data_IF_383209868877
#
_entry.id   IF_383209868877
#
_cell.length_a   1.000
_cell.length_b   1.000
_cell.length_c   1.000
_cell.angle_alpha   90.00
_cell.angle_beta   90.00
_cell.angle_gamma   90.00
#
_symmetry.space_group_name_H-M   'P 1'
#
loop_
_entity.id
_entity.type
_entity.pdbx_description
1 polymer ?
#
# COMPACT_ATOMS: atom_id res chain seq x y z
N UNK A 1 -8.39 -4.07 -11.77
CA UNK A 1 -9.20 -4.61 -10.84
C UNK A 1 -9.26 -3.53 -9.56
N UNK A 2 -10.57 -3.03 -9.24
CA UNK A 2 -11.01 -2.59 -7.82
C UNK A 2 -10.31 -3.52 -6.73
N UNK A 3 -9.94 -2.71 -5.65
CA UNK A 3 -10.28 -2.88 -4.08
C UNK A 3 -11.44 -3.32 -3.69
N UNK A 4 -12.00 -4.24 -3.33
CA UNK A 4 -13.63 -3.91 -2.58
C UNK A 4 -13.85 -4.10 -1.06
N UNK A 5 -14.53 -3.20 -0.54
CA UNK A 5 -14.55 -3.93 0.82
C UNK A 5 -15.59 -4.82 1.67
N UNK A 6 -14.76 -5.96 1.20
CA UNK A 6 -15.12 -7.74 0.90
C UNK A 6 -14.96 -8.43 3.07
N UNK A 7 -14.27 -7.24 3.86
CA UNK A 7 -13.89 -7.76 5.21
C UNK A 7 -13.92 -6.06 6.06
N UNK A 8 -13.96 -6.62 7.49
CA UNK A 8 -13.78 -5.98 8.05
C UNK A 8 -11.93 -5.50 8.22
N UNK A 9 -11.37 -4.55 8.54
CA UNK A 9 -9.83 -3.76 8.82
C UNK A 9 -9.53 -3.31 7.32
N UNK A 10 -10.62 -2.85 6.61
CA UNK A 10 -9.74 -2.07 5.37
C UNK A 10 -9.34 -0.68 5.53
N UNK A 11 -8.50 -0.82 5.09
CA UNK A 11 -8.05 1.09 5.14
C UNK A 11 -8.18 1.67 3.75
N UNK A 12 -8.75 3.22 3.70
CA UNK A 12 -9.40 3.75 2.97
C UNK A 12 -9.28 5.26 3.16
N UNK A 13 -9.14 6.01 2.34
CA UNK A 13 -9.32 7.59 2.17
C UNK A 13 -10.73 7.87 2.16
N UNK A 14 -11.10 8.93 3.32
CA UNK A 14 -12.28 9.38 3.25
C UNK A 14 -12.75 10.82 2.53
N UNK A 15 -13.67 11.16 1.90
CA UNK A 15 -13.75 12.21 0.47
C UNK A 15 -15.24 12.48 0.75
N UNK A 16 -15.62 13.73 0.40
CA UNK A 16 -17.26 14.53 0.74
C UNK A 16 -17.58 14.33 -0.92
N UNK A 17 -17.12 13.57 -1.47
CA UNK A 17 -17.23 13.30 -3.52
C UNK A 17 -16.47 13.40 -4.39
N UNK A 18 -16.71 13.36 -5.69
CA UNK A 18 -15.38 13.62 -6.47
C UNK A 18 -14.34 14.92 -6.29
N UNK A 19 -13.38 14.35 -6.32
CA UNK A 19 -11.72 15.40 -6.15
C UNK A 19 -12.15 16.18 -4.99
N UNK A 20 -12.64 15.33 -3.74
CA UNK A 20 -12.65 16.01 -2.24
C UNK A 20 -11.79 15.16 -1.21
N UNK A 21 -10.62 14.05 -1.82
CA UNK A 21 -9.98 13.52 -0.86
C UNK A 21 -8.94 14.60 -0.16
N UNK A 22 -8.77 14.29 0.88
CA UNK A 22 -7.81 15.08 2.16
C UNK A 22 -6.64 14.35 2.56
N UNK A 23 -6.51 14.28 3.59
CA UNK A 23 -5.39 13.63 4.13
C UNK A 23 -6.46 12.40 5.45
N UNK A 24 -7.59 13.19 5.57
CA UNK A 24 -8.57 11.97 6.10
C UNK A 24 -8.51 10.31 5.46
N UNK A 25 -8.34 9.41 6.39
CA UNK A 25 -8.44 8.15 6.50
C UNK A 25 -9.32 7.46 7.42
N UNK A 26 -9.90 6.19 7.29
CA UNK A 26 -11.02 5.40 7.80
C UNK A 26 -10.60 4.07 7.54
N UNK A 27 -10.75 3.24 9.08
CA UNK A 27 -11.24 1.69 8.46
C UNK A 27 -12.26 0.77 8.84
N UNK A 28 -12.81 0.28 7.92
CA UNK A 28 -13.81 -0.34 7.96
C UNK A 28 -13.72 -1.43 9.06
N UNK A 29 -14.82 -1.55 10.24
CA UNK A 29 -15.52 -2.52 10.90
C UNK A 29 -16.34 -3.63 10.94
N UNK A 30 -16.41 -3.57 9.62
CA UNK A 30 -17.28 -4.98 8.79
C UNK A 30 -17.01 -4.38 7.58
N UNK A 31 -17.62 -5.53 6.78
CA UNK A 31 -17.63 -5.81 5.14
C UNK A 31 -18.87 -4.39 4.78
N UNK A 32 -18.56 -3.25 3.86
CA UNK A 32 -19.11 -2.20 3.40
C UNK A 32 -19.21 -1.71 1.99
N UNK A 33 -19.86 -2.69 1.44
CA UNK A 33 -19.85 -2.74 0.07
C UNK A 33 -20.24 -1.73 -0.84
N UNK A 34 -21.08 -1.10 -0.21
CA UNK A 34 -21.37 0.51 -0.30
C UNK A 34 -20.52 1.56 -0.74
N UNK A 35 -19.31 1.37 -0.37
CA UNK A 35 -17.97 1.79 -0.71
C UNK A 35 -17.27 1.90 -1.78
N UNK A 36 -17.55 0.40 -1.91
CA UNK A 36 -17.20 0.79 -3.75
C UNK A 36 -17.10 1.17 -4.91
N UNK A 37 -15.85 1.94 -5.31
CA UNK A 37 -15.97 2.60 -7.07
C UNK A 37 -15.97 4.02 -6.35
N UNK A 38 -16.33 4.31 -4.52
CA UNK A 38 -16.22 5.56 -3.95
C UNK A 38 -15.26 6.11 -3.14
N UNK A 39 -14.33 5.13 -1.93
CA UNK A 39 -13.52 5.43 -1.61
C UNK A 39 -11.98 4.48 -1.99
N UNK A 40 -11.11 5.06 -2.21
CA UNK A 40 -10.12 4.72 -2.65
C UNK A 40 -9.26 3.76 -1.04
N UNK A 41 -9.09 2.37 -1.32
CA UNK A 41 -8.59 1.57 -0.79
C UNK A 41 -7.12 1.65 -0.71
N UNK A 42 -6.42 1.79 0.38
CA UNK A 42 -5.07 1.90 0.44
C UNK A 42 -3.75 0.57 1.08
N UNK A 43 -4.48 -0.04 1.91
CA UNK A 43 -4.40 -0.93 2.62
C UNK A 43 -5.60 -1.67 3.44
N UNK A 44 -4.94 -2.57 4.53
CA UNK A 44 -5.67 -3.87 5.37
C UNK A 44 -5.21 -4.01 6.51
N UNK A 45 -5.77 -4.20 7.28
CA UNK A 45 -5.31 -4.96 8.83
C UNK A 45 -4.46 -6.36 8.55
N UNK A 46 -3.47 -6.50 9.00
CA UNK A 46 -3.28 -7.82 8.82
C UNK A 46 -3.18 -9.06 9.36
N UNK A 47 -4.19 -8.91 10.45
CA UNK A 47 -4.31 -9.91 11.53
C UNK A 47 -5.96 -9.78 11.99
N UNK A 48 -6.45 -10.67 12.44
CA UNK A 48 -7.45 -10.75 13.31
C UNK A 48 -7.66 -9.72 14.32
N UNK A 49 -6.67 -10.54 15.24
CA UNK A 49 -6.21 -9.52 16.37
C UNK A 49 -6.00 -8.06 16.46
N UNK A 50 -5.65 -7.60 14.98
CA UNK A 50 -5.37 -6.26 15.40
C UNK A 50 -7.01 -5.39 14.74
N UNK A 51 -7.84 -6.31 13.96
CA UNK A 51 -8.87 -6.47 13.58
C UNK A 51 -9.87 -5.90 14.96
N UNK A 52 -9.42 -7.05 15.79
CA UNK A 52 -10.53 -6.17 17.41
C UNK A 52 -9.70 -5.36 18.15
N UNK A 53 -8.93 -4.90 18.06
CA UNK A 53 -8.18 -3.55 18.13
C UNK A 53 -8.88 -2.54 17.63
N UNK A 54 -8.81 -2.49 16.33
CA UNK A 54 -9.46 -1.57 15.79
C UNK A 54 -11.23 -1.06 16.10
N UNK A 55 -11.89 -2.22 16.24
CA UNK A 55 -13.34 -2.28 16.64
C UNK A 55 -13.35 -1.79 17.92
N UNK A 56 -12.24 -1.57 19.30
CA UNK A 56 -12.14 -0.68 20.37
C UNK A 56 -12.20 0.41 20.37
N UNK A 57 -11.49 1.40 19.25
CA UNK A 57 -11.00 2.59 19.13
C UNK A 57 -12.51 3.54 18.90
N UNK A 58 -12.70 4.69 19.98
CA UNK A 58 -13.74 5.35 20.55
C UNK A 58 -13.52 6.96 19.90
N UNK A 59 -14.44 7.36 19.82
CA UNK A 59 -14.34 9.05 19.49
C UNK A 59 -13.76 9.61 20.41
N UNK A 60 -12.84 10.33 20.10
CA UNK A 60 -11.97 10.93 21.06
C UNK A 60 -10.51 10.40 21.06
N UNK A 61 -10.27 9.24 20.68
CA UNK A 61 -8.88 8.32 21.07
C UNK A 61 -8.20 9.26 19.94
N UNK A 62 -6.95 8.93 20.37
CA UNK A 62 -5.85 9.72 19.71
C UNK A 62 -4.50 9.17 18.89
N UNK A 63 -4.20 9.47 17.82
CA UNK A 63 -3.34 8.67 17.50
C UNK A 63 -1.67 9.48 17.94
N UNK A 64 -1.12 8.67 18.51
CA UNK A 64 -0.14 8.83 19.64
C UNK A 64 1.15 8.85 18.69
N UNK A 65 0.87 7.84 17.92
CA UNK A 65 2.20 7.99 16.62
C UNK A 65 2.12 6.77 16.11
N UNK A 66 3.16 7.14 14.02
CA UNK A 66 2.78 6.28 13.58
C UNK A 66 4.43 6.06 13.05
N UNK A 67 4.21 4.24 13.20
CA UNK A 67 5.53 4.11 12.91
C UNK A 67 5.43 3.27 11.08
N UNK A 68 6.76 3.16 10.09
CA UNK A 68 6.61 3.10 9.36
C UNK A 68 7.63 1.58 9.28
N UNK A 69 7.39 0.15 8.38
CA UNK A 69 8.47 -0.95 8.69
C UNK A 69 9.68 -0.50 7.85
N UNK A 70 10.43 -1.05 7.70
CA UNK A 70 11.90 -0.79 7.09
C UNK A 70 11.61 -0.82 5.41
N UNK A 71 10.33 -2.12 5.24
CA UNK A 71 9.91 -2.05 3.84
C UNK A 71 9.28 -0.48 3.53
N UNK A 72 8.90 -0.13 4.24
CA UNK A 72 7.91 1.12 3.81
C UNK A 72 8.99 2.22 3.87
N UNK A 73 10.52 2.29 4.60
CA UNK A 73 11.50 3.27 3.71
C UNK A 73 11.98 2.91 2.68
N UNK A 74 11.83 1.23 2.14
CA UNK A 74 12.45 0.94 0.40
C UNK A 74 11.85 1.60 -0.23
N UNK A 75 10.11 1.57 0.05
CA UNK A 75 9.00 2.04 -1.00
C UNK A 75 9.11 3.25 -1.26
N UNK A 76 9.50 3.53 0.30
CA UNK A 76 9.51 6.04 0.09
C UNK A 76 10.95 6.10 -1.06
N UNK A 77 11.75 5.39 -0.86
CA UNK A 77 12.97 5.71 -1.26
C UNK A 77 12.83 5.16 -2.86
N UNK A 78 12.13 4.70 -3.17
CA UNK A 78 11.57 4.25 -4.61
C UNK A 78 11.63 5.19 -5.46
N UNK A 79 10.68 5.60 -4.75
CA UNK A 79 9.55 7.08 -5.05
C UNK A 79 10.38 8.06 -4.64
N UNK A 80 11.74 8.19 -4.53
CA UNK A 80 12.37 9.31 -3.59
C UNK A 80 11.77 10.98 -4.33
N UNK A 81 12.45 11.17 -5.68
CA UNK A 81 11.85 12.35 -6.88
C UNK A 81 10.43 12.56 -6.33
N UNK A 82 9.81 11.64 -6.66
CA UNK A 82 8.38 12.06 -6.52
C UNK A 82 7.83 12.56 -4.92
N UNK A 83 8.36 11.96 -3.78
CA UNK A 83 7.90 12.54 -2.36
C UNK A 83 8.75 13.66 -2.23
N UNK A 84 10.32 13.89 -2.74
CA UNK A 84 10.72 14.96 -2.47
C UNK A 84 10.21 16.25 -2.84
N UNK A 85 9.35 16.14 -4.32
CA UNK A 85 8.29 17.13 -4.70
C UNK A 85 7.52 17.33 -3.88
N UNK A 86 6.50 16.59 -3.26
CA UNK A 86 5.48 16.30 -2.32
C UNK A 86 6.08 17.36 -0.92
N UNK A 87 7.13 16.63 -0.63
CA UNK A 87 7.54 17.43 0.25
C UNK A 87 7.92 18.66 0.42
N UNK A 88 8.39 19.43 -1.09
CA UNK A 88 8.46 21.05 -0.88
C UNK A 88 7.33 21.62 -1.38
N UNK A 89 6.17 21.05 -2.24
CA UNK A 89 4.41 21.88 -1.68
C UNK A 89 4.46 21.66 -0.70
N UNK A 90 4.18 20.93 -0.06
CA UNK A 90 3.86 20.50 1.45
C UNK A 90 4.67 21.58 3.17
N UNK A 91 6.09 21.41 2.61
CA UNK A 91 6.76 22.63 3.18
C UNK A 91 6.36 24.50 2.81
N UNK A 92 5.99 24.87 1.43
CA UNK A 92 5.13 25.65 0.91
C UNK A 92 3.82 26.05 2.00
N UNK A 93 3.29 25.13 2.02
CA UNK A 93 2.01 25.12 2.37
C UNK A 93 1.58 25.13 3.80
N UNK A 94 2.51 24.38 4.10
CA UNK A 94 2.86 23.76 5.58
C UNK A 94 4.17 23.52 6.50
N UNK A 95 4.62 24.84 6.63
CA UNK A 95 6.09 24.66 6.88
C UNK A 95 5.96 24.55 8.63
N UNK A 96 5.43 24.31 9.24
CA UNK A 96 5.30 23.67 10.56
C UNK A 96 5.67 21.72 10.40
N UNK A 97 5.32 21.38 9.35
CA UNK A 97 5.08 20.16 9.48
C UNK A 97 6.53 19.43 9.88
N UNK A 98 6.61 18.08 10.16
CA UNK A 98 7.71 17.43 10.53
C UNK A 98 7.82 16.78 9.28
N UNK A 99 8.90 16.72 8.23
CA UNK A 99 9.11 15.94 7.50
C UNK A 99 9.62 14.49 7.40
N UNK A 100 9.19 13.80 6.55
CA UNK A 100 9.55 11.87 6.99
C UNK A 100 10.76 12.28 5.84
N UNK A 101 12.20 11.68 6.54
CA UNK A 101 13.55 11.98 5.63
C UNK A 101 13.11 10.12 4.95
N UNK A 102 13.24 10.48 3.79
CA UNK A 102 13.48 9.67 2.46
C UNK A 102 15.21 9.10 2.00
N UNK A 103 15.41 7.82 2.50
CA UNK A 103 16.72 7.34 1.94
C UNK A 103 16.62 7.28 0.70
N UNK A 104 17.90 6.97 0.18
CA UNK A 104 18.30 6.27 -1.28
C UNK A 104 18.64 4.98 -1.09
N UNK A 105 17.90 3.99 -1.80
CA UNK A 105 18.02 3.09 -2.43
C UNK A 105 18.61 2.22 -3.55
N UNK A 106 19.44 1.14 -2.99
CA UNK A 106 20.57 0.83 -4.24
C UNK A 106 20.05 -0.11 -5.21
N UNK A 107 20.64 -0.06 -6.25
CA UNK A 107 20.45 -1.06 -7.33
C UNK A 107 20.44 -2.42 -6.63
N UNK A 108 21.27 -2.96 -5.79
CA UNK A 108 21.64 -4.09 -4.86
C UNK A 108 20.32 -4.52 -4.19
N UNK A 109 19.52 -3.51 -3.52
CA UNK A 109 18.61 -3.40 -2.54
C UNK A 109 17.03 -3.84 -3.74
N UNK A 110 16.85 -3.07 -4.70
CA UNK A 110 16.02 -3.56 -5.74
C UNK A 110 15.98 -5.07 -6.32
N UNK A 111 17.25 -4.99 -6.43
CA UNK A 111 17.41 -6.42 -7.47
C UNK A 111 16.95 -7.77 -6.05
N UNK A 112 17.31 -7.38 -4.58
CA UNK A 112 17.12 -8.36 -3.64
C UNK A 112 15.40 -8.19 -3.51
N UNK A 113 14.64 -7.67 -3.65
CA UNK A 113 13.75 -7.36 -3.17
C UNK A 113 12.63 -7.98 -4.44
N UNK A 114 13.14 -7.92 -5.86
CA UNK A 114 12.70 -8.57 -6.99
C UNK A 114 12.82 -9.91 -6.72
N UNK A 115 14.18 -10.39 -6.14
CA UNK A 115 14.34 -12.63 -6.25
C UNK A 115 13.16 -12.58 -4.95
N UNK A 116 12.98 -11.69 -3.83
CA UNK A 116 12.32 -11.72 -2.87
C UNK A 116 11.13 -12.42 -3.30
N UNK A 117 9.96 -11.10 -4.27
CA UNK A 117 8.64 -11.46 -4.56
C UNK A 117 8.72 -11.99 -5.54
N UNK A 118 9.51 -12.39 -6.54
CA UNK A 118 9.61 -13.84 -7.41
C UNK A 118 9.53 -15.21 -6.60
N UNK A 119 10.31 -15.74 -5.70
CA UNK A 119 10.48 -16.27 -4.69
C UNK A 119 9.53 -16.95 -4.28
N UNK A 120 8.48 -15.51 -3.33
CA UNK A 120 7.40 -15.42 -2.62
C UNK A 120 5.90 -16.10 -4.29
N UNK A 121 6.21 -15.45 -4.95
CA UNK A 121 5.37 -16.17 -5.82
C UNK A 121 5.24 -17.55 -6.43
N UNK A 122 6.56 -17.97 -6.86
CA UNK A 122 7.11 -19.63 -7.56
C UNK A 122 6.42 -20.26 -6.40
N UNK A 123 6.43 -19.77 -4.94
CA UNK A 123 6.01 -20.53 -3.71
C UNK A 123 4.65 -20.35 -3.74
N UNK A 124 4.11 -19.63 -3.81
CA UNK A 124 2.59 -19.52 -3.79
C UNK A 124 1.84 -20.36 -4.95
N UNK A 125 2.77 -20.18 -6.20
CA UNK A 125 1.58 -21.20 -7.63
C UNK A 125 1.52 -22.41 -7.00
N UNK A 126 2.74 -23.19 -6.13
CA UNK A 126 2.79 -24.41 -6.37
C UNK A 126 1.99 -24.90 -4.95
N UNK A 127 1.47 -24.14 -4.56
CA UNK A 127 0.48 -24.20 -3.23
C UNK A 127 -1.29 -24.19 -3.60
N UNK A 128 -1.40 -22.86 -4.99
CA UNK A 128 -3.05 -22.96 -4.87
C UNK A 128 -2.76 -23.02 -6.54
N UNK A 129 -3.79 -23.91 -7.23
CA UNK A 129 -4.23 -24.06 -8.69
C UNK A 129 -5.36 -22.05 -8.92
N UNK A 130 -5.51 -22.04 -7.62
CA UNK A 130 -6.50 -20.90 -7.53
C UNK A 130 -5.94 -19.26 -7.35
N UNK A 131 -5.06 -19.07 -8.16
CA UNK A 131 -4.20 -17.65 -7.77
C UNK A 131 -5.37 -16.60 -7.83
N UNK A 132 -5.76 -16.02 -6.62
CA UNK A 132 -5.74 -14.94 -6.82
C UNK A 132 -4.49 -13.75 -6.23
N UNK A 133 -4.22 -13.09 -7.33
CA UNK A 133 -3.13 -12.21 -7.48
C UNK A 133 -3.45 -10.69 -6.65
N UNK A 134 -2.83 -10.38 -5.23
CA UNK A 134 -2.53 -9.48 -4.60
C UNK A 134 -2.58 -8.02 -5.43
N UNK A 135 -3.38 -7.36 -5.36
CA UNK A 135 -3.70 -6.11 -6.24
C UNK A 135 -2.24 -5.43 -5.65
N UNK A 136 -1.82 -5.13 -4.44
CA UNK A 136 -0.74 -4.85 -4.14
C UNK A 136 0.77 -5.13 -5.05
N UNK A 137 1.05 -6.07 -5.72
CA UNK A 137 1.56 -6.91 -5.83
C UNK A 137 1.93 -6.76 -7.21
N UNK A 138 0.12 -6.97 -8.08
CA UNK A 138 0.33 -6.22 -9.54
C UNK A 138 1.03 -4.53 -9.09
N UNK A 139 0.60 -4.06 -8.71
CA UNK A 139 0.77 -2.39 -8.43
C UNK A 139 2.54 -2.35 -8.07
N UNK A 140 3.18 -3.19 -7.58
CA UNK A 140 4.37 -3.39 -7.33
C UNK A 140 5.48 -3.73 -8.51
N UNK A 141 4.59 -4.58 -9.30
CA UNK A 141 4.91 -5.91 -10.51
C UNK A 141 5.52 -3.88 -11.44
N UNK A 142 3.96 -3.21 -11.48
CA UNK A 142 3.91 -1.89 -12.44
C UNK A 142 4.81 -0.76 -12.11
N UNK A 143 5.00 -0.80 -11.14
CA UNK A 143 6.30 0.05 -10.59
C UNK A 143 7.67 -0.34 -11.14
N UNK A 144 8.19 -1.24 -10.95
CA UNK A 144 9.18 -2.24 -11.11
C UNK A 144 9.59 -1.57 -12.39
N UNK A 145 8.38 -2.31 -13.63
CA UNK A 145 8.25 -2.07 -15.32
C UNK A 145 8.67 -0.75 -15.24
N UNK A 146 8.37 0.31 -14.75
CA UNK A 146 8.76 1.78 -15.35
C UNK A 146 9.69 2.12 -14.54
N UNK A 147 10.70 1.64 -13.74
CA UNK A 147 11.80 1.94 -12.91
C UNK A 147 12.82 1.36 -13.32
N UNK A 148 12.63 -0.14 -13.90
CA UNK A 148 13.71 -0.83 -14.18
C UNK A 148 13.53 -1.82 -15.27
N UNK A 149 12.84 -1.76 -15.79
CA UNK A 149 12.44 -2.53 -17.21
C UNK A 149 12.18 -4.06 -16.85
N UNK A 150 11.44 -3.98 -15.64
CA UNK A 150 10.91 -5.87 -14.91
C UNK A 150 10.67 -6.27 -16.04
N UNK A 151 10.61 -7.13 -17.00
CA UNK A 151 9.61 -8.21 -17.58
C UNK A 151 9.45 -9.23 -16.86
N UNK A 152 7.69 -9.17 -16.60
CA UNK A 152 7.63 -10.63 -15.61
C UNK A 152 7.54 -11.93 -16.67
N UNK A 153 8.10 -13.07 -16.10
CA UNK A 153 8.56 -14.08 -16.57
C UNK A 153 6.72 -14.79 -17.21
N UNK A 154 6.47 -14.46 -18.10
CA UNK A 154 5.64 -15.39 -19.20
C UNK A 154 4.63 -16.51 -18.09
N UNK A 155 4.07 -16.70 -17.13
CA UNK A 155 3.01 -17.71 -16.97
C UNK A 155 3.48 -18.96 -17.82
N UNK A 156 4.20 -20.03 -18.51
CA UNK A 156 3.83 -20.84 -19.44
C UNK A 156 2.82 -21.45 -19.18
N UNK A 157 1.44 -21.17 -19.47
CA UNK A 157 0.00 -22.13 -19.47
C UNK A 157 0.48 -22.87 -20.60
N UNK A 158 0.92 -24.20 -19.92
CA UNK A 158 1.12 -25.79 -21.03
C UNK A 158 -0.77 -25.66 -20.87
N UNK A 159 -1.47 -25.77 -21.83
CA UNK A 159 -2.71 -26.66 -22.33
C UNK A 159 -2.35 -28.01 -21.48
#
# INVERSE_FOLDING_TARGET
MMLDFYQPGMLAMANAGPNTGGSQFFMTFAPADWLNGVHTIFGEVRSEGDAIKVRKLEMGDVIKEVRISENGDFFLGLFKPQVEEWNRILDREYPNLKQYPVRDVTAQEVEAYKEELDNLYTKKEKKNQDTFEYPITKFIRGVFNKVGGYTPRESVISN
#
